data_IF_151493331734
#
_entry.id   IF_151493331734
#
_cell.length_a   1.000
_cell.length_b   1.000
_cell.length_c   1.000
_cell.angle_alpha   90.00
_cell.angle_beta   90.00
_cell.angle_gamma   90.00
#
_symmetry.space_group_name_H-M   'P 1'
#
loop_
_entity.id
_entity.type
_entity.pdbx_description
1 polymer ?
#
# COMPACT_ATOMS: atom_id res chain seq x y z
N UNK A 1 10.52 -24.75 2.07
CA UNK A 1 9.81 -24.06 0.99
C UNK A 1 8.38 -24.05 2.16
N UNK A 2 7.77 -22.53 1.33
CA UNK A 2 6.95 -21.63 2.10
C UNK A 2 5.59 -22.52 1.61
N UNK A 3 4.66 -22.69 2.86
CA UNK A 3 3.46 -23.34 2.53
C UNK A 3 2.88 -22.65 1.34
N UNK A 4 1.80 -23.91 0.76
CA UNK A 4 1.13 -22.87 -0.49
C UNK A 4 0.19 -21.90 0.52
N UNK A 5 -0.09 -20.96 -0.63
CA UNK A 5 -0.57 -19.92 -0.09
C UNK A 5 -0.05 -18.56 1.06
N UNK A 6 0.99 -19.16 1.28
CA UNK A 6 1.94 -18.40 1.93
C UNK A 6 2.05 -17.37 1.70
N UNK A 7 3.05 -17.64 0.19
CA UNK A 7 3.55 -16.58 -0.43
C UNK A 7 2.33 -14.68 -0.58
N UNK A 8 0.99 -14.89 -1.08
CA UNK A 8 0.69 -13.61 -1.26
C UNK A 8 0.25 -13.57 0.25
N UNK A 9 -0.23 -13.79 1.55
CA UNK A 9 0.35 -13.14 2.72
C UNK A 9 1.36 -12.87 3.38
N UNK A 10 2.53 -13.07 3.23
CA UNK A 10 3.80 -13.18 3.70
C UNK A 10 4.26 -11.37 2.76
N UNK A 11 3.75 -11.34 1.26
CA UNK A 11 3.83 -10.18 0.72
C UNK A 11 3.28 -8.74 0.98
N UNK A 12 2.02 -9.24 1.31
CA UNK A 12 0.91 -8.42 2.44
C UNK A 12 1.88 -7.77 3.56
N UNK A 13 1.88 -8.38 4.29
CA UNK A 13 2.49 -8.41 6.02
C UNK A 13 3.96 -7.38 5.26
N UNK A 14 4.33 -7.53 4.70
CA UNK A 14 6.13 -6.58 4.01
C UNK A 14 5.62 -5.29 4.24
N UNK A 15 4.71 -5.23 2.95
CA UNK A 15 4.06 -4.20 2.36
C UNK A 15 3.42 -3.25 3.36
N UNK A 16 2.29 -3.97 4.46
CA UNK A 16 1.66 -3.61 5.86
C UNK A 16 2.71 -2.71 6.56
N UNK A 17 4.17 -3.33 6.97
CA UNK A 17 5.17 -2.91 7.30
C UNK A 17 5.66 -1.73 7.22
N UNK A 18 5.74 -2.00 5.64
CA UNK A 18 6.23 -0.75 4.89
C UNK A 18 5.84 0.25 4.94
N UNK A 19 4.50 0.66 4.63
CA UNK A 19 3.86 1.98 5.11
C UNK A 19 3.96 2.26 6.78
N UNK A 20 4.19 1.33 7.59
CA UNK A 20 3.79 1.87 9.05
C UNK A 20 4.93 2.57 9.49
N UNK A 21 6.58 1.41 8.33
CA UNK A 21 7.80 2.15 9.05
C UNK A 21 7.72 3.45 8.47
N UNK A 22 7.88 3.67 6.91
CA UNK A 22 7.31 4.85 6.30
C UNK A 22 6.16 6.31 7.05
N UNK A 23 5.15 5.96 7.36
CA UNK A 23 4.49 6.62 8.35
C UNK A 23 5.18 7.62 9.47
N UNK A 24 5.67 6.24 10.04
CA UNK A 24 6.66 6.81 11.35
C UNK A 24 8.44 7.77 11.21
N UNK A 25 8.68 7.17 9.90
CA UNK A 25 10.34 7.81 10.07
C UNK A 25 10.11 8.40 8.80
N UNK A 26 9.58 8.16 7.75
CA UNK A 26 9.30 8.92 6.16
C UNK A 26 9.95 7.81 5.16
N UNK A 27 9.80 8.14 4.70
CA UNK A 27 10.46 6.85 3.17
C UNK A 27 11.72 6.48 3.12
N UNK A 28 13.10 7.85 3.21
CA UNK A 28 14.44 7.56 3.54
C UNK A 28 14.86 6.74 4.31
N UNK A 29 14.45 6.77 5.57
CA UNK A 29 14.84 6.62 7.07
C UNK A 29 14.61 4.85 7.21
N UNK A 30 13.09 4.46 6.43
CA UNK A 30 12.94 3.29 6.96
C UNK A 30 13.73 2.22 6.43
N UNK A 31 14.31 1.06 6.78
CA UNK A 31 15.23 0.50 6.66
C UNK A 31 14.45 -0.72 6.82
N UNK A 32 15.36 -1.89 5.76
CA UNK A 32 15.18 -3.24 5.68
C UNK A 32 14.68 -4.37 7.12
N UNK A 33 15.83 -3.48 8.02
CA UNK A 33 15.45 -4.05 9.35
C UNK A 33 14.48 -3.75 9.94
N UNK A 34 13.99 -2.74 10.61
CA UNK A 34 12.38 -2.00 10.79
C UNK A 34 11.81 -2.89 10.25
N UNK A 35 11.43 -2.70 8.96
CA UNK A 35 10.45 -3.29 8.25
C UNK A 35 9.98 -4.71 8.62
N UNK A 36 11.52 -5.67 8.57
CA UNK A 36 11.54 -7.10 8.90
C UNK A 36 10.92 -7.39 10.01
N UNK A 37 11.49 -6.72 11.19
CA UNK A 37 10.95 -6.86 12.39
C UNK A 37 9.73 -6.32 12.53
N UNK A 38 9.19 -5.48 12.42
CA UNK A 38 7.80 -5.09 12.21
C UNK A 38 6.70 -6.22 11.68
N UNK A 39 7.12 -6.77 10.92
CA UNK A 39 6.68 -7.88 10.30
C UNK A 39 6.47 -9.13 10.89
N UNK A 40 7.67 -9.19 11.63
CA UNK A 40 7.98 -10.53 12.71
C UNK A 40 8.43 -11.51 11.64
N UNK A 41 9.73 -10.98 11.05
CA UNK A 41 10.31 -11.60 10.04
C UNK A 41 11.97 -11.36 9.63
N UNK A 42 12.23 -12.35 9.20
CA UNK A 42 13.97 -12.15 8.95
C UNK A 42 13.94 -10.89 7.87
N UNK A 43 15.49 -10.75 8.13
CA UNK A 43 15.59 -9.44 6.70
C UNK A 43 15.80 -9.91 5.47
N UNK A 44 16.43 -11.70 5.50
CA UNK A 44 16.47 -12.40 4.27
C UNK A 44 15.08 -12.71 3.53
N UNK A 45 14.13 -12.61 3.88
CA UNK A 45 12.71 -12.84 3.56
C UNK A 45 12.13 -11.97 2.11
N UNK A 46 13.19 -10.48 2.85
CA UNK A 46 13.01 -9.13 1.81
C UNK A 46 13.64 -9.68 0.61
N UNK A 47 14.87 -9.87 0.07
CA UNK A 47 15.58 -10.18 -0.49
C UNK A 47 14.46 -11.39 -1.79
N UNK A 48 13.78 -12.02 -0.77
CA UNK A 48 13.39 -13.49 -1.63
C UNK A 48 12.17 -12.65 -2.65
N UNK A 49 11.42 -12.10 -1.60
CA UNK A 49 10.02 -11.26 -2.38
C UNK A 49 10.12 -10.20 -3.02
N UNK A 50 11.06 -9.20 -3.37
CA UNK A 50 11.01 -7.72 -3.38
C UNK A 50 12.37 -7.64 -3.82
N UNK A 51 13.60 -8.46 -4.02
CA UNK A 51 14.43 -8.29 -4.23
C UNK A 51 15.57 -7.44 -3.35
N UNK A 52 15.10 -6.37 -2.92
CA UNK A 52 16.18 -5.25 -2.32
C UNK A 52 14.95 -4.22 -1.63
N UNK A 53 15.10 -3.14 -1.13
CA UNK A 53 14.59 -1.94 -0.30
C UNK A 53 13.85 -1.44 -1.31
N UNK A 54 14.25 -1.00 -2.55
CA UNK A 54 13.69 -0.54 -3.59
C UNK A 54 12.14 -1.10 -4.08
N UNK A 55 12.86 -2.49 -4.59
CA UNK A 55 11.58 -3.32 -4.94
C UNK A 55 10.54 -3.24 -4.28
N UNK A 56 10.82 -3.47 -2.40
CA UNK A 56 9.93 -3.34 -1.41
C UNK A 56 9.06 -2.17 -1.56
N UNK A 57 9.97 -0.93 -2.01
CA UNK A 57 9.22 0.14 -1.80
C UNK A 57 8.18 0.35 -2.91
N UNK A 58 9.01 -0.08 -4.05
CA UNK A 58 8.12 0.34 -5.17
C UNK A 58 6.49 -0.57 -5.33
N UNK A 59 6.91 -1.49 -4.90
CA UNK A 59 5.48 -3.25 -4.74
C UNK A 59 4.57 -2.19 -3.75
N UNK A 60 5.22 -1.41 -2.91
CA UNK A 60 4.17 -0.74 -1.81
C UNK A 60 3.56 0.19 -2.26
N UNK A 61 3.98 0.97 -2.98
CA UNK A 61 4.04 2.05 -4.07
C UNK A 61 2.63 1.76 -5.24
N UNK A 62 2.98 0.42 -5.39
CA UNK A 62 1.51 0.42 -6.88
C UNK A 62 0.53 -0.33 -5.84
N UNK A 63 0.82 -0.55 -4.51
CA UNK A 63 -0.35 -1.43 -4.03
C UNK A 63 -1.13 -0.12 -3.22
N UNK A 64 -0.85 1.31 -3.01
CA UNK A 64 -1.42 2.31 -2.65
C UNK A 64 -2.08 2.90 -4.02
N UNK A 65 -1.11 2.95 -5.30
CA UNK A 65 -2.10 3.59 -6.17
C UNK A 65 -3.00 2.63 -6.80
N UNK A 66 -2.76 1.26 -6.21
CA UNK A 66 -4.34 0.49 -6.95
C UNK A 66 -5.50 0.73 -6.00
N UNK A 67 -5.11 0.75 -4.91
CA UNK A 67 -6.26 1.02 -3.98
C UNK A 67 -7.23 2.38 -3.87
N UNK A 68 -6.39 3.35 -4.32
CA UNK A 68 -7.00 4.36 -4.65
C UNK A 68 -7.30 4.27 -5.86
N UNK A 69 -7.04 4.18 -7.22
CA UNK A 69 -7.79 4.15 -8.17
C UNK A 69 -9.01 2.80 -8.48
N UNK A 70 -9.09 2.02 -7.56
CA UNK A 70 -10.29 1.15 -6.85
C UNK A 70 -11.14 1.97 -6.19
N UNK A 71 -10.84 2.68 -5.49
CA UNK A 71 -11.83 3.38 -4.39
C UNK A 71 -12.01 4.46 -5.50
N UNK A 72 -11.48 5.70 -6.26
CA UNK A 72 -11.97 6.33 -7.26
C UNK A 72 -13.27 5.59 -8.13
N UNK A 73 -12.79 4.20 -8.58
CA UNK A 73 -13.81 3.76 -9.80
C UNK A 73 -14.65 3.48 -9.44
N UNK A 74 -14.73 3.28 -8.11
CA UNK A 74 -16.50 2.65 -7.32
C UNK A 74 -16.96 3.89 -7.23
N UNK A 75 -16.34 4.94 -6.92
CA UNK A 75 -17.25 6.00 -6.65
C UNK A 75 -17.72 6.78 -7.96
N UNK A 76 -16.53 6.46 -8.82
CA UNK A 76 -17.34 7.48 -10.54
C UNK A 76 -18.42 6.01 -11.10
N UNK A 77 -18.31 4.67 -10.28
CA UNK A 77 -19.66 4.05 -10.74
C UNK A 77 -20.94 4.27 -10.18
N UNK A 78 -20.41 4.86 -9.08
CA UNK A 78 -22.00 5.53 -8.42
C UNK A 78 -22.59 6.66 -8.87
N UNK A 79 -21.52 7.29 -10.00
CA UNK A 79 -22.58 8.64 -10.33
C UNK A 79 -23.58 8.40 -10.59
N UNK A 80 -24.82 9.37 -10.43
CA UNK A 80 -25.95 9.39 -11.18
C UNK A 80 -25.80 10.53 -12.32
N UNK A 81 -25.20 11.53 -11.96
CA UNK A 81 -24.57 12.81 -12.76
C UNK A 81 -22.73 12.61 -13.68
N UNK A 82 -23.28 12.49 -14.98
CA UNK A 82 -21.61 12.00 -15.87
C UNK A 82 -21.22 12.98 -16.04
N UNK A 83 -21.27 14.54 -15.65
CA UNK A 83 -21.01 15.84 -16.05
C UNK A 83 -19.40 15.66 -15.44
N UNK A 84 -18.82 16.59 -16.58
CA UNK A 84 -17.42 16.77 -16.29
C UNK A 84 -17.19 16.83 -14.71
N UNK A 85 -17.65 18.00 -14.14
CA UNK A 85 -17.59 18.47 -13.01
C UNK A 85 -17.85 17.46 -11.51
N UNK A 86 -18.54 16.76 -11.50
CA UNK A 86 -19.29 15.55 -10.95
C UNK A 86 -18.11 14.49 -10.99
N UNK A 87 -17.17 13.76 -11.93
CA UNK A 87 -16.35 12.82 -12.27
C UNK A 87 -14.81 14.01 -11.60
N UNK A 88 -14.42 14.60 -11.63
CA UNK A 88 -13.58 15.40 -11.22
C UNK A 88 -13.83 15.53 -9.55
N UNK A 89 -14.95 15.84 -8.87
CA UNK A 89 -15.21 16.09 -7.61
C UNK A 89 -15.18 14.29 -7.04
N UNK A 90 -15.84 13.37 -7.64
CA UNK A 90 -15.55 11.81 -7.27
C UNK A 90 -13.96 11.79 -6.93
N UNK A 91 -13.25 12.03 -7.69
CA UNK A 91 -11.66 12.01 -8.13
C UNK A 91 -11.20 12.60 -7.00
N UNK A 92 -11.31 13.48 -6.99
CA UNK A 92 -10.61 14.35 -5.61
C UNK A 92 -11.42 13.73 -4.38
N UNK A 93 -12.57 13.81 -3.93
CA UNK A 93 -13.27 13.06 -3.03
C UNK A 93 -12.40 11.69 -2.96
N UNK A 94 -12.21 10.55 -3.75
CA UNK A 94 -11.19 9.27 -3.21
C UNK A 94 -9.95 9.69 -2.78
N UNK A 95 -9.30 10.47 -3.09
CA UNK A 95 -8.37 10.98 -2.75
C UNK A 95 -8.18 11.41 -1.45
N UNK A 96 -9.21 11.64 -0.71
CA UNK A 96 -9.39 12.01 1.00
C UNK A 96 -9.83 11.60 1.42
N UNK A 97 -10.11 10.04 0.75
CA UNK A 97 -11.28 8.78 1.94
C UNK A 97 -10.66 8.34 2.70
N UNK A 98 -11.18 8.09 3.79
CA UNK A 98 -10.98 7.20 4.96
C UNK A 98 -10.22 6.02 4.51
N UNK A 99 -10.40 4.96 3.36
CA UNK A 99 -9.44 4.42 2.95
C UNK A 99 -7.86 4.58 2.60
N UNK A 100 -7.74 5.75 2.09
CA UNK A 100 -6.52 6.54 1.64
C UNK A 100 -6.07 7.13 2.53
N UNK A 101 -6.73 7.94 3.96
CA UNK A 101 -5.68 8.75 4.97
C UNK A 101 -5.71 7.79 6.37
N UNK A 102 -4.14 7.50 6.86
CA UNK A 102 -3.88 6.13 7.77
C UNK A 102 -5.09 6.32 8.71
N UNK A 103 -6.05 4.82 8.72
CA UNK A 103 -6.84 4.79 10.44
C UNK A 103 -6.15 4.44 11.51
N UNK A 104 -4.93 4.75 10.79
CA UNK A 104 -3.61 4.92 12.26
C UNK A 104 -3.85 5.84 13.34
N UNK A 105 -4.33 5.68 14.17
CA UNK A 105 -4.68 6.49 15.73
C UNK A 105 -5.53 5.86 16.45
#
# INVERSE_FOLDING_TARGET
MPKVGMQPIRRQQLIDATLAAVNEVGMHDATIAQIARRAGVSNGIISHYFKDKNGLLEATMRYLISHLGEAVKLRLQALTDNSPAARLQAIVAGNFDDSQINSAA
#
